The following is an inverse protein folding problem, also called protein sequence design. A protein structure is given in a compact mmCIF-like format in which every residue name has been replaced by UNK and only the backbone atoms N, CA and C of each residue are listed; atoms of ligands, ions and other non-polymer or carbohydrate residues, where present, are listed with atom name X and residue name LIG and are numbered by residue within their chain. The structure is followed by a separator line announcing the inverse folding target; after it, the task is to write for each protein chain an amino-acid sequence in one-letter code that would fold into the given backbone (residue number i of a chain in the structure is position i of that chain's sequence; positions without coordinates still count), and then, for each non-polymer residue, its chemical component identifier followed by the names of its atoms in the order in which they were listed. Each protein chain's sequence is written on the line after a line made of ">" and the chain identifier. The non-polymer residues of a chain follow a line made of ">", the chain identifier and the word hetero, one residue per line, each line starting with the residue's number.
data_IF_316727461083
#
_entry.id   IF_316727461083
#
_cell.length_a   1.000
_cell.length_b   1.000
_cell.length_c   1.000
_cell.angle_alpha   90.00
_cell.angle_beta   90.00
_cell.angle_gamma   90.00
#
_symmetry.space_group_name_H-M   'P 1'
#
loop_
_entity.id
_entity.type
_entity.pdbx_description
1 polymer ?
#
# COMPACT_ATOMS: atom_id res chain seq x y z
N UNK A 1 -12.41 -5.78 6.38
CA UNK A 1 -10.85 -5.83 4.78
C UNK A 1 -10.55 -4.16 5.27
N UNK A 2 -8.71 -4.37 5.27
CA UNK A 2 -8.31 -3.35 5.82
C UNK A 2 -7.48 -2.28 3.96
N UNK A 3 -7.62 -1.34 4.48
CA UNK A 3 -7.24 -0.19 3.51
C UNK A 3 -6.23 0.21 3.59
N UNK A 4 -4.36 0.13 3.40
CA UNK A 4 -4.09 0.78 2.59
C UNK A 4 -3.60 1.92 1.37
N UNK A 5 -3.13 2.75 1.77
CA UNK A 5 -3.28 3.63 0.88
C UNK A 5 -0.99 3.74 0.22
N UNK A 6 -0.57 3.26 -0.84
CA UNK A 6 0.61 3.74 -0.97
C UNK A 6 0.71 5.21 -1.93
N UNK A 7 1.98 5.84 -1.20
CA UNK A 7 1.92 7.21 -1.98
C UNK A 7 2.19 7.17 -3.45
N UNK A 8 2.21 8.36 -4.21
CA UNK A 8 2.81 8.15 -5.64
C UNK A 8 4.50 8.14 -5.20
N UNK A 9 4.68 7.51 -6.32
CA UNK A 9 6.10 7.37 -6.52
C UNK A 9 6.68 7.96 -6.97
N UNK A 10 6.71 9.83 -7.22
CA UNK A 10 7.29 10.99 -7.25
C UNK A 10 6.75 12.12 -6.00
N UNK A 11 7.63 12.62 -6.04
CA UNK A 11 7.47 13.63 -4.58
C UNK A 11 6.60 14.71 -5.09
N UNK A 12 5.91 15.70 -4.77
CA UNK A 12 5.10 16.71 -5.05
C UNK A 12 4.71 17.68 -4.06
N UNK A 13 4.34 18.71 -4.57
CA UNK A 13 4.14 20.31 -3.50
C UNK A 13 2.47 19.89 -2.70
N UNK A 14 3.07 19.96 -1.31
CA UNK A 14 1.39 19.97 -0.32
C UNK A 14 1.61 18.59 -0.20
N UNK A 15 2.40 17.58 -0.85
CA UNK A 15 1.76 16.03 -0.20
C UNK A 15 1.63 15.86 0.83
N UNK A 16 2.33 16.83 1.80
CA UNK A 16 2.15 16.32 3.62
C UNK A 16 0.47 16.79 4.00
N UNK A 17 0.39 18.03 3.22
CA UNK A 17 -0.56 18.66 3.52
C UNK A 17 -1.76 17.20 3.41
N UNK A 18 -2.27 16.76 2.55
CA UNK A 18 -2.91 15.53 1.58
C UNK A 18 -3.29 14.28 2.13
N UNK A 19 -1.73 13.90 2.63
CA UNK A 19 -1.32 12.70 3.76
C UNK A 19 -2.24 13.12 5.19
N UNK A 20 -1.56 14.69 5.16
CA UNK A 20 -2.45 14.55 6.70
C UNK A 20 -3.96 14.52 7.00
N UNK A 21 -4.02 15.10 5.53
CA UNK A 21 -6.25 15.35 5.71
C UNK A 21 -6.55 13.81 5.29
N UNK A 22 -5.79 12.84 4.75
CA UNK A 22 -6.23 11.59 4.69
C UNK A 22 -5.80 11.02 6.12
N UNK A 23 -5.13 10.77 6.63
CA UNK A 23 -5.47 10.57 8.35
C UNK A 23 -5.63 11.15 9.20
N UNK A 24 -6.36 12.61 8.86
CA UNK A 24 -7.49 13.03 9.88
C UNK A 24 -8.65 12.62 9.32
N UNK A 25 -9.58 12.06 8.12
CA UNK A 25 -10.41 11.52 7.78
C UNK A 25 -9.69 9.33 8.37
N UNK A 26 -8.98 9.57 8.92
CA UNK A 26 -8.80 7.81 9.68
C UNK A 26 -8.44 6.99 8.18
N UNK A 27 -6.91 7.40 7.78
CA UNK A 27 -6.38 6.32 7.14
C UNK A 27 -5.12 5.96 8.57
N UNK A 28 -5.03 5.10 8.19
CA UNK A 28 -4.12 3.88 9.31
C UNK A 28 -3.27 3.15 8.57
N UNK A 29 -2.94 2.96 7.41
CA UNK A 29 -2.16 2.33 6.91
C UNK A 29 -1.27 3.39 5.94
N UNK A 30 -0.24 3.85 5.85
CA UNK A 30 0.18 4.16 4.32
C UNK A 30 1.84 3.68 4.36
N UNK A 31 1.44 3.04 3.05
CA UNK A 31 3.10 2.94 2.64
C UNK A 31 3.80 4.16 1.71
N UNK A 32 4.97 4.07 2.33
CA UNK A 32 5.97 5.42 1.44
C UNK A 32 6.86 4.70 0.91
N UNK A 33 6.16 5.07 -0.79
CA UNK A 33 7.25 4.39 -1.36
C UNK A 33 7.54 5.30 -2.74
N UNK A 34 8.68 5.54 -2.67
CA UNK A 34 9.16 6.52 -3.66
C UNK A 34 10.74 5.75 -4.11
N UNK A 35 10.41 5.36 -4.93
CA UNK A 35 11.94 4.19 -5.35
C UNK A 35 12.91 5.36 -6.29
N UNK A 36 13.84 4.95 -5.92
CA UNK A 36 15.60 5.98 -6.42
C UNK A 36 15.31 7.24 -5.97
N UNK A 37 14.29 7.66 -5.24
CA UNK A 37 14.64 8.91 -4.35
C UNK A 37 15.64 9.05 -3.48
N UNK A 38 16.56 10.14 -3.41
CA UNK A 38 17.10 10.79 -1.98
C UNK A 38 16.14 10.46 -0.45
N UNK A 39 16.97 9.63 -0.06
CA UNK A 39 16.60 9.84 1.58
C UNK A 39 16.04 11.15 2.36
N UNK A 40 16.99 12.04 1.77
CA UNK A 40 16.25 13.57 2.55
C UNK A 40 15.13 13.97 2.21
N UNK A 41 14.09 13.48 0.85
CA UNK A 41 12.99 14.12 0.82
C UNK A 41 11.78 13.08 0.98
N UNK A 42 12.18 11.94 1.81
CA UNK A 42 11.67 11.03 2.74
C UNK A 42 11.74 11.54 4.40
N UNK A 43 12.78 11.97 4.53
CA UNK A 43 12.90 12.52 6.25
C UNK A 43 12.08 13.85 5.96
N UNK A 44 12.16 14.67 5.40
CA UNK A 44 11.73 15.63 4.89
C UNK A 44 10.08 15.67 5.12
N UNK A 45 9.78 14.86 4.36
CA UNK A 45 8.06 14.44 4.21
C UNK A 45 7.80 14.15 5.74
N UNK A 46 8.57 13.39 6.35
CA UNK A 46 8.24 12.52 7.87
C UNK A 46 8.19 13.55 8.48
N UNK A 47 9.08 14.63 8.79
CA UNK A 47 9.17 15.54 9.52
C UNK A 47 8.16 16.66 9.61
N UNK A 48 7.29 16.68 8.46
CA UNK A 48 5.78 17.64 8.16
C UNK A 48 4.86 16.85 8.79
N UNK A 49 5.21 15.82 9.04
CA UNK A 49 3.60 14.79 9.33
C UNK A 49 3.69 14.70 10.99
N UNK A 50 2.32 14.92 11.68
CA UNK A 50 2.59 14.70 12.80
C UNK A 50 2.90 13.14 13.46
N UNK A 51 3.54 13.05 14.60
CA UNK A 51 4.20 12.29 15.46
C UNK A 51 3.15 11.12 15.58
N UNK A 52 1.82 11.05 15.58
CA UNK A 52 0.65 10.03 15.61
C UNK A 52 0.84 9.52 14.63
N UNK A 53 0.84 9.84 13.04
CA UNK A 53 0.49 9.50 12.08
C UNK A 53 2.03 9.09 11.72
N UNK A 54 3.15 9.11 12.08
CA UNK A 54 4.28 8.50 11.33
C UNK A 54 4.37 7.25 11.87
N UNK A 55 3.66 6.66 13.30
CA UNK A 55 3.57 5.57 13.15
C UNK A 55 2.65 4.79 12.72
N UNK A 56 1.78 5.19 11.57
CA UNK A 56 1.20 4.72 10.58
C UNK A 56 1.76 4.42 9.64
N UNK A 57 3.55 4.88 9.53
CA UNK A 57 4.12 4.81 8.26
C UNK A 57 4.58 3.36 8.05
N UNK A 58 4.36 2.91 6.84
CA UNK A 58 6.06 1.91 6.24
C UNK A 58 6.54 2.04 5.03
N UNK A 59 7.21 2.20 5.38
CA UNK A 59 8.76 2.80 4.36
C UNK A 59 9.19 1.39 3.61
N UNK A 60 9.09 1.54 2.33
CA UNK A 60 10.08 0.83 1.04
C UNK A 60 11.11 0.63 0.76
N UNK A 61 11.77 2.27 0.42
CA UNK A 61 12.86 2.06 1.23
C UNK A 61 13.59 3.05 2.67
N UNK A 62 15.22 3.02 2.32
CA UNK A 62 16.11 3.99 3.61
C UNK A 62 15.32 3.39 4.92
N UNK A 63 15.58 1.66 4.95
CA UNK A 63 15.01 1.49 6.51
C UNK A 63 15.06 1.67 7.90
N UNK A 64 16.53 2.21 8.02
CA UNK A 64 16.65 3.38 9.00
C UNK A 64 16.04 3.92 9.35
N UNK A 65 14.82 4.61 8.43
CA UNK A 65 13.65 5.78 8.75
C UNK A 65 13.55 5.30 9.50
N UNK A 66 12.60 3.43 9.68
CA UNK A 66 11.74 3.00 10.61
C UNK A 66 12.27 3.66 12.08
N UNK A 67 13.18 3.35 12.10
CA UNK A 67 13.71 3.46 13.82
C UNK A 67 14.08 4.58 13.82
N UNK A 68 14.32 5.76 13.12
CA UNK A 68 14.41 7.05 13.34
C UNK A 68 13.13 7.80 13.65
N UNK A 69 12.29 7.71 12.98
CA UNK A 69 11.07 8.26 12.53
C UNK A 69 9.66 7.46 13.79
N UNK A 70 10.18 6.56 14.15
CA UNK A 70 8.95 5.33 15.17
C UNK A 70 7.64 5.19 14.17
N UNK A 71 8.16 4.42 12.59
CA UNK A 71 7.35 4.43 12.22
C UNK A 71 7.12 2.38 11.83
N UNK A 72 6.01 2.77 11.26
CA UNK A 72 4.81 1.12 11.76
C UNK A 72 6.10 0.19 11.61
N UNK A 73 6.65 -0.06 10.40
CA UNK A 73 7.15 -0.71 10.10
C UNK A 73 7.79 -0.67 8.37
N UNK A 74 8.46 -1.81 8.23
CA UNK A 74 9.29 -1.84 6.40
C UNK A 74 8.47 -2.33 5.58
N UNK A 75 8.83 -2.05 4.37
CA UNK A 75 8.16 -3.30 3.53
C UNK A 75 9.29 -3.48 2.50
N UNK A 76 9.09 -4.87 2.35
CA UNK A 76 10.30 -5.53 1.03
C UNK A 76 9.85 -5.53 0.06
N UNK A 77 10.40 -4.96 -1.19
CA UNK A 77 9.48 -5.04 -2.36
C UNK A 77 9.96 -6.15 -3.32
N UNK A 78 11.15 -6.26 -3.48
CA UNK A 78 11.70 -7.65 -3.45
C UNK A 78 11.48 -8.86 -3.22
N UNK A 79 10.47 -10.19 -4.08
CA UNK A 79 9.66 -10.80 -3.10
C UNK A 79 11.31 -11.85 -3.20
N UNK A 80 12.16 -11.91 -3.68
CA UNK A 80 13.65 -12.58 -3.31
C UNK A 80 14.79 -12.18 -2.17
N UNK A 81 14.52 -10.67 -1.86
CA UNK A 81 15.36 -9.70 -1.24
C UNK A 81 15.25 -10.33 0.32
N UNK A 82 16.41 -10.87 1.49
CA UNK A 82 16.39 -10.77 2.62
C UNK A 82 15.78 -10.08 3.19
N UNK A 83 15.18 -10.32 4.84
CA UNK A 83 15.23 -9.13 5.71
C UNK A 83 16.46 -8.97 6.24
N UNK A 84 16.36 -7.46 6.18
CA UNK A 84 17.91 -6.90 6.87
C UNK A 84 18.59 -7.69 7.82
N UNK A 85 19.70 -7.68 7.73
CA UNK A 85 19.92 -7.71 9.33
C UNK A 85 20.23 -7.07 10.54
N UNK A 86 19.45 -7.84 11.21
CA UNK A 86 19.30 -7.58 12.77
C UNK A 86 18.03 -6.65 12.72
N UNK A 87 17.05 -6.77 12.04
CA UNK A 87 16.26 -6.17 11.42
C UNK A 87 14.59 -6.60 12.60
N UNK A 88 14.96 -6.22 13.74
CA UNK A 88 13.48 -7.07 14.39
C UNK A 88 11.92 -6.43 14.93
N UNK A 89 11.61 -5.35 13.54
CA UNK A 89 10.41 -4.64 13.91
C UNK A 89 9.49 -5.35 13.18
N UNK A 90 8.05 -5.32 13.12
CA UNK A 90 7.53 -5.60 11.98
C UNK A 90 7.55 -5.58 10.36
N UNK A 91 7.38 -6.56 9.23
CA UNK A 91 7.47 -5.98 8.62
C UNK A 91 6.61 -6.90 7.21
N UNK A 92 6.39 -6.27 6.11
CA UNK A 92 5.61 -7.16 4.84
C UNK A 92 6.28 -6.97 3.82
N UNK A 93 6.26 -7.64 3.00
CA UNK A 93 6.76 -8.00 1.59
C UNK A 93 5.25 -8.26 0.61
N UNK A 94 6.59 -7.72 -0.79
CA UNK A 94 5.60 -8.23 -2.16
C UNK A 94 5.96 -9.91 -2.33
N UNK A 95 4.46 -10.43 -2.71
CA UNK A 95 4.89 -11.54 -3.34
C UNK A 95 4.20 -11.54 -4.97
N UNK A 96 4.91 -12.52 -5.91
CA UNK A 96 4.42 -12.30 -7.25
C UNK A 96 3.81 -13.78 -7.70
N UNK A 97 3.67 -14.99 -7.02
CA UNK A 97 3.82 -15.87 -6.87
C UNK A 97 3.09 -16.90 -6.05
N UNK A 98 1.99 -17.75 -6.71
CA UNK A 98 0.79 -18.01 -5.85
C UNK A 98 1.27 -19.31 -4.70
N UNK A 99 2.20 -19.32 -5.28
CA UNK A 99 3.39 -21.00 -4.48
C UNK A 99 4.13 -20.58 -3.17
N UNK A 100 4.39 -19.10 -3.35
CA UNK A 100 5.13 -18.78 -2.29
C UNK A 100 4.42 -18.28 -1.25
N UNK A 101 3.26 -18.03 -1.92
CA UNK A 101 2.17 -17.15 -0.35
C UNK A 101 2.08 -17.66 0.78
N UNK A 102 2.15 -18.83 0.62
CA UNK A 102 2.17 -19.52 2.40
C UNK A 102 3.42 -19.01 2.80
N UNK A 103 4.64 -19.88 2.58
CA UNK A 103 5.69 -19.56 3.06
C UNK A 103 6.08 -17.92 3.22
N UNK A 104 5.68 -16.97 2.56
CA UNK A 104 5.58 -15.91 2.80
C UNK A 104 4.74 -15.12 3.62
N UNK A 105 3.65 -15.15 4.12
CA UNK A 105 2.60 -15.02 5.41
C UNK A 105 3.08 -15.63 6.07
N UNK A 106 4.00 -17.04 6.54
CA UNK A 106 4.49 -17.30 8.13
C UNK A 106 5.32 -16.52 8.19
N UNK A 107 6.53 -15.54 7.61
CA UNK A 107 7.44 -14.94 7.86
C UNK A 107 7.32 -13.53 8.23
N UNK A 108 6.11 -12.91 7.69
CA UNK A 108 5.72 -11.47 7.55
C UNK A 108 4.64 -11.38 8.12
N UNK A 109 3.99 -9.78 8.40
CA UNK A 109 3.09 -9.16 9.36
C UNK A 109 1.77 -9.58 8.42
N UNK A 110 2.05 -8.93 6.98
CA UNK A 110 1.30 -9.51 5.87
C UNK A 110 1.92 -9.29 4.82
N UNK A 111 1.43 -9.74 3.53
CA UNK A 111 2.19 -9.85 1.81
C UNK A 111 1.17 -9.04 1.13
N UNK A 112 2.24 -8.34 0.54
CA UNK A 112 1.39 -8.03 -1.30
C UNK A 112 0.91 -8.99 -2.23
N UNK A 113 -0.02 -9.21 -2.64
CA UNK A 113 -0.34 -10.27 -3.40
C UNK A 113 -0.30 -9.31 -5.02
N UNK A 114 0.62 -9.13 -5.61
CA UNK A 114 1.22 -8.28 -6.76
C UNK A 114 0.74 -9.05 -8.42
N UNK A 115 0.62 -8.69 -9.38
CA UNK A 115 -0.08 -7.94 -9.94
C UNK A 115 -2.09 -7.96 -9.66
N UNK A 116 -2.89 -7.98 -9.19
CA UNK A 116 -4.44 -8.04 -9.23
C UNK A 116 -5.02 -7.94 -10.38
N UNK A 117 -4.84 -6.52 -10.66
CA UNK A 117 -5.11 -5.91 -11.94
C UNK A 117 -3.85 -5.41 -13.09
N UNK A 118 -4.62 -4.28 -13.92
CA UNK A 118 -3.08 -3.74 -14.65
C UNK A 118 -3.37 -2.67 -13.54
N UNK A 119 -2.27 -1.95 -13.43
CA UNK A 119 -1.05 -1.16 -12.74
C UNK A 119 -2.24 0.22 -13.43
N UNK A 120 -2.69 0.80 -12.49
CA UNK A 120 -2.81 2.17 -12.77
C UNK A 120 -2.27 3.04 -13.15
N UNK A 121 -0.56 3.33 -12.32
CA UNK A 121 0.37 4.19 -12.23
C UNK A 121 0.91 3.48 -13.12
N UNK A 122 1.31 2.57 -13.64
CA UNK A 122 2.57 2.01 -14.49
C UNK A 122 1.94 1.52 -15.17
N UNK A 123 1.71 1.55 -16.69
CA UNK A 123 0.55 1.19 -17.41
C UNK A 123 1.15 -0.12 -18.15
N UNK A 124 2.59 -0.21 -17.92
CA UNK A 124 3.31 -1.63 -18.35
C UNK A 124 3.08 -2.32 -17.60
N UNK A 125 2.69 -2.58 -15.96
CA UNK A 125 2.58 -3.74 -15.44
C UNK A 125 1.16 -4.02 -15.72
N UNK A 126 0.86 -5.15 -16.37
CA UNK A 126 -0.05 -5.80 -16.40
C UNK A 126 -0.54 -7.25 -15.20
N UNK A 127 -1.41 -7.38 -15.25
CA UNK A 127 -2.27 -8.36 -14.52
C UNK A 127 -1.59 -10.08 -14.53
N UNK A 128 -1.03 -10.25 -13.26
CA UNK A 128 -0.33 -11.47 -12.99
C UNK A 128 -1.57 -12.69 -12.95
N UNK A 129 -2.30 -12.66 -12.95
CA UNK A 129 -3.06 -13.84 -12.54
C UNK A 129 -4.50 -13.27 -13.18
N UNK A 130 -5.21 -15.04 -14.14
CA UNK A 130 -6.58 -14.97 -14.27
C UNK A 130 -7.69 -14.91 -12.80
N UNK A 131 -8.79 -14.51 -13.34
CA UNK A 131 -9.70 -14.54 -12.38
C UNK A 131 -9.21 -16.07 -11.38
N UNK A 132 -9.91 -16.97 -12.44
CA UNK A 132 -9.90 -18.25 -12.61
C UNK A 132 -8.72 -18.56 -11.17
N UNK A 133 -7.74 -18.17 -11.39
CA UNK A 133 -6.53 -18.48 -10.41
C UNK A 133 -6.72 -17.96 -8.94
N UNK A 134 -7.04 -16.86 -9.19
CA UNK A 134 -7.56 -15.92 -7.83
C UNK A 134 -8.64 -17.03 -7.18
N UNK A 135 -9.60 -17.31 -7.66
CA UNK A 135 -10.99 -17.97 -7.06
C UNK A 135 -9.87 -19.56 -6.66
N UNK A 136 -9.20 -20.32 -6.98
CA UNK A 136 -8.61 -21.62 -6.86
C UNK A 136 -7.47 -21.44 -5.63
N UNK A 137 -6.81 -19.86 -5.55
CA UNK A 137 -5.89 -19.41 -4.43
C UNK A 137 -7.09 -19.32 -3.28
N UNK A 138 -8.46 -18.62 -3.29
CA UNK A 138 -9.02 -18.52 -2.27
C UNK A 138 -9.92 -19.67 -1.85
N UNK A 139 -10.01 -20.69 -2.72
CA UNK A 139 -10.46 -21.77 -2.21
C UNK A 139 -9.73 -22.69 -1.55
N UNK A 140 -8.00 -22.71 -2.02
CA UNK A 140 -7.15 -23.42 -1.14
C UNK A 140 -6.87 -22.83 0.25
N UNK A 141 -7.36 -21.57 0.41
CA UNK A 141 -6.54 -21.06 1.55
C UNK A 141 -5.61 -20.36 1.57
N UNK A 142 -4.93 -19.94 0.68
CA UNK A 142 -3.48 -19.41 0.07
C UNK A 142 -3.84 -18.12 0.16
N UNK A 143 -5.33 -17.37 -0.10
CA UNK A 143 -5.93 -16.05 0.02
C UNK A 143 -6.63 -15.70 1.35
N UNK A 144 -5.77 -14.86 2.55
CA UNK A 144 -6.15 -15.16 3.67
C UNK A 144 -6.10 -13.12 4.20
N UNK A 145 -6.53 -13.24 5.80
CA UNK A 145 -6.64 -12.09 6.34
C UNK A 145 -4.67 -11.56 6.37
N UNK A 146 -3.80 -11.97 6.17
CA UNK A 146 -2.67 -11.59 5.58
C UNK A 146 -2.10 -11.51 4.41
N UNK A 147 -3.30 -11.30 3.64
CA UNK A 147 -2.85 -11.31 2.22
C UNK A 147 -3.48 -9.97 1.21
N UNK A 148 -3.17 -8.50 1.40
CA UNK A 148 -3.32 -7.51 0.38
C UNK A 148 -3.56 -7.46 -0.67
N UNK A 149 -4.40 -7.21 -1.46
CA UNK A 149 -4.53 -7.00 -2.91
C UNK A 149 -3.78 -5.36 -3.72
N UNK A 150 -2.50 -5.90 -4.28
CA UNK A 150 -1.87 -4.70 -5.00
C UNK A 150 -1.98 -5.25 -6.17
N UNK A 151 -2.34 -3.52 -7.14
CA UNK A 151 -2.40 -3.58 -8.41
C UNK A 151 -3.38 -3.19 -9.32
N UNK A 152 -3.84 -2.51 -9.84
CA UNK A 152 -4.56 -1.71 -10.05
C UNK A 152 -6.17 -1.59 -9.24
N UNK A 153 -6.18 -1.58 -7.84
CA UNK A 153 -6.72 -1.51 -7.52
C UNK A 153 -8.12 -0.21 -7.02
N UNK A 154 -9.01 -0.68 -7.17
CA UNK A 154 -9.95 0.61 -7.57
C UNK A 154 -11.39 0.55 -6.38
N UNK A 155 -11.89 1.78 -6.60
CA UNK A 155 -13.25 1.52 -5.97
C UNK A 155 -14.51 0.56 -6.57
N UNK A 156 -14.23 0.29 -7.72
CA UNK A 156 -14.68 -0.33 -8.61
C UNK A 156 -14.68 -1.76 -8.15
N UNK A 157 -13.81 -2.09 -8.05
CA UNK A 157 -13.37 -4.02 -7.62
C UNK A 157 -13.12 -4.35 -6.21
N UNK A 158 -13.31 -3.28 -5.46
CA UNK A 158 -13.19 -3.34 -4.46
C UNK A 158 -13.58 -4.96 -3.46
N UNK A 159 -15.45 -4.98 -4.19
CA UNK A 159 -16.20 -6.10 -3.60
C UNK A 159 -15.53 -7.75 -4.36
N UNK A 160 -14.51 -7.23 -5.39
CA UNK A 160 -14.02 -8.51 -6.06
C UNK A 160 -13.11 -9.34 -5.25
N UNK A 161 -12.16 -8.26 -4.55
CA UNK A 161 -11.08 -8.54 -3.55
C UNK A 161 -11.70 -9.02 -2.29
N UNK A 162 -12.78 -8.29 -1.25
CA UNK A 162 -13.70 -8.87 -0.31
C UNK A 162 -14.23 -10.19 -0.83
N UNK A 163 -14.76 -10.46 -1.66
CA UNK A 163 -15.13 -11.62 -1.80
C UNK A 163 -14.43 -13.24 -2.54
N UNK A 164 -13.27 -12.51 -2.67
CA UNK A 164 -12.05 -13.68 -2.70
C UNK A 164 -10.99 -13.85 -1.29
N UNK A 165 -11.90 -12.80 -0.67
CA UNK A 165 -11.06 -13.20 1.07
C UNK A 165 -9.62 -12.49 1.40
N UNK A 166 -9.32 -11.59 0.49
CA UNK A 166 -8.43 -10.58 1.06
C UNK A 166 -8.48 -10.05 2.17
N UNK A 167 -7.29 -10.03 3.24
CA UNK A 167 -7.47 -9.55 4.22
C UNK A 167 -7.08 -7.92 4.14
N UNK A 168 -6.84 -7.28 3.12
CA UNK A 168 -6.84 -5.99 2.54
C UNK A 168 -6.37 -5.46 1.40
N UNK A 169 -6.44 -4.65 0.96
CA UNK A 169 -6.04 -3.89 -0.17
C UNK A 169 -5.54 -2.64 -0.66
N UNK A 170 -4.80 -2.48 -1.29
CA UNK A 170 -3.47 -1.51 -1.62
C UNK A 170 -3.85 -0.53 -2.39
N UNK A 171 -4.30 0.79 -2.25
CA UNK A 171 -5.03 1.93 -3.43
C UNK A 171 -3.89 2.80 -3.75
N UNK A 172 -3.21 3.26 -4.39
CA UNK A 172 -2.42 4.19 -5.51
C UNK A 172 -3.12 4.64 -6.40
N UNK A 173 -2.71 4.30 -7.38
CA UNK A 173 -3.44 5.31 -8.66
C UNK A 173 -4.51 5.61 -8.60
N UNK A 174 -5.78 4.94 -8.43
CA UNK A 174 -7.27 5.29 -8.09
C UNK A 174 -7.65 7.01 -6.95
N UNK A 175 -6.35 6.78 -6.63
CA UNK A 175 -6.42 7.86 -5.36
C UNK A 175 -5.59 9.36 -6.36
N UNK A 176 -3.90 9.20 -6.77
CA UNK A 176 -3.38 9.65 -7.18
C UNK A 176 -3.57 10.37 -8.75
N UNK A 177 -3.81 9.40 -9.75
CA UNK A 177 -4.09 9.28 -10.85
C UNK A 177 -5.61 10.09 -11.20
N UNK A 178 -6.47 9.57 -10.53
CA UNK A 178 -7.90 10.23 -10.76
C UNK A 178 -7.83 11.41 -10.17
N UNK A 179 -7.38 12.46 -9.78
CA UNK A 179 -7.51 13.64 -9.18
C UNK A 179 -6.01 14.43 -10.16
N UNK A 180 -6.53 16.18 -10.39
CA UNK A 180 -5.51 16.96 -10.00
C UNK A 180 -5.00 17.42 -9.01
N UNK A 181 -4.04 17.11 -7.99
CA UNK A 181 -3.95 17.00 -6.63
C UNK A 181 -3.00 18.38 -6.42
N UNK A 182 -2.69 19.31 -7.53
CA UNK A 182 -2.36 20.76 -7.85
C UNK A 182 -3.89 21.52 -7.61
N UNK A 183 -5.03 21.30 -7.79
CA UNK A 183 -6.24 22.18 -7.93
C UNK A 183 -6.78 21.41 -6.22
N UNK A 184 -7.31 22.82 -5.93
CA UNK A 184 -8.31 22.01 -4.30
C UNK A 184 -9.42 21.92 -4.47
N UNK A 185 -10.17 22.24 -5.62
CA UNK A 185 -11.30 20.99 -5.95
C UNK A 185 -11.22 19.72 -5.92
N UNK A 186 -10.28 19.09 -6.78
CA UNK A 186 -9.78 17.94 -6.85
C UNK A 186 -9.34 16.83 -5.90
N UNK A 187 -8.10 18.42 -4.74
CA UNK A 187 -8.18 17.79 -3.60
C UNK A 187 -8.97 17.35 -2.27
N UNK A 188 -10.21 17.95 -2.65
CA UNK A 188 -11.28 17.92 -1.73
C UNK A 188 -12.07 16.70 -2.33
N UNK A 189 -12.32 16.93 -3.54
CA UNK A 189 -13.10 15.44 -4.48
C UNK A 189 -12.07 14.08 -3.84
N UNK A 190 -10.95 14.17 -3.39
CA UNK A 190 -9.68 12.96 -3.43
C UNK A 190 -10.31 12.79 -2.17
N UNK A 191 -10.19 13.83 -0.81
CA UNK A 191 -10.78 13.22 0.49
C UNK A 191 -11.89 12.03 0.47
N UNK A 192 -12.81 12.88 -0.53
CA UNK A 192 -14.06 12.64 -0.66
C UNK A 192 -14.28 10.96 -1.20
N UNK A 193 -13.27 10.84 -2.36
CA UNK A 193 -13.33 9.25 -2.33
C UNK A 193 -12.83 8.31 -1.62
N UNK A 194 -11.11 9.15 -0.65
CA UNK A 194 -11.15 7.91 0.50
C UNK A 194 -11.83 7.85 1.32
N UNK A 195 -12.99 8.45 1.62
CA UNK A 195 -14.11 8.46 2.44
C UNK A 195 -15.04 7.14 1.90
N UNK A 196 -15.15 7.15 0.84
CA UNK A 196 -15.94 6.40 -0.34
C UNK A 196 -15.61 4.73 -0.05
N UNK A 197 -13.94 4.51 -0.21
CA UNK A 197 -13.07 3.82 -0.47
C UNK A 197 -12.98 3.18 1.37
N UNK A 198 -13.05 3.72 2.07
CA UNK A 198 -13.49 3.68 3.66
C UNK A 198 -14.61 2.59 3.77
N UNK A 199 -15.92 3.40 3.35
CA UNK A 199 -17.40 3.29 3.54
C UNK A 199 -17.75 1.37 2.53
N UNK A 200 -16.90 0.95 1.44
CA UNK A 200 -16.67 0.32 0.66
C UNK A 200 -15.82 -1.68 1.36
N UNK A 201 -15.15 -0.65 1.94
CA UNK A 201 -14.24 -1.91 2.96
C UNK A 201 -14.63 -2.31 4.18
N UNK A 202 -15.26 -1.79 4.90
CA UNK A 202 -16.19 -2.27 5.95
C UNK A 202 -17.23 -2.61 6.26
#
# INVERSE_FOLDING_TARGET
>A
MKLAIMTKSTFFVEEDKILTSLFDEGMDNLHLFKPGSSPMYSERLLTLLPEDYRRKVTVHDHYYLKQEYDLAGIHIDDPLAPVPDGYKGKYSRTCTDLLKLKEMKKKSNYVFLKNIFDCIEFKDEKSSFSTQQLEMAAKAGLIDKKVYALGGMSLENLKMAKDLGFGGVVICGDIWNRFDIHNETDFKELIQHFERLRKAIS
#
